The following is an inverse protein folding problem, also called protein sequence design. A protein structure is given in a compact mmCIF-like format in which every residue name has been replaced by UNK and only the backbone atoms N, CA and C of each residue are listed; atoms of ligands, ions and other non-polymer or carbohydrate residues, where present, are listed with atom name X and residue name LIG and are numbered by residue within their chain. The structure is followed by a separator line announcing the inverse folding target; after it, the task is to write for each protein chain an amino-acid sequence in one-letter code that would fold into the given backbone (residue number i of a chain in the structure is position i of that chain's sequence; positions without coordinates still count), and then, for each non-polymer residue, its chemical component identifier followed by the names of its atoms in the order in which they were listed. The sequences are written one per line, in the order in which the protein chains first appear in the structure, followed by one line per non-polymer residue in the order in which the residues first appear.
data_IF_087503813648
#
_entry.id   IF_087503813648
#
_cell.length_a   1.000
_cell.length_b   1.000
_cell.length_c   1.000
_cell.angle_alpha   90.00
_cell.angle_beta   90.00
_cell.angle_gamma   90.00
#
_symmetry.space_group_name_H-M   'P 1'
#
loop_
_entity.id
_entity.type
_entity.pdbx_description
1 polymer ?
#
# COMPACT_ATOMS: atom_id res chain seq x y z
N UNK A 1 65.07 27.15 8.03
CA UNK A 1 64.64 26.42 7.59
C UNK A 1 62.71 26.51 8.06
N UNK A 2 62.06 26.85 7.57
CA UNK A 2 60.83 28.06 7.73
C UNK A 2 59.55 26.72 8.37
N UNK A 3 59.03 26.83 9.71
CA UNK A 3 58.13 25.95 9.97
C UNK A 3 56.96 27.15 9.64
N UNK A 4 55.80 26.19 8.59
CA UNK A 4 54.63 26.70 8.75
C UNK A 4 53.83 26.37 9.81
N UNK A 5 53.01 26.79 10.54
CA UNK A 5 51.82 26.37 11.56
C UNK A 5 50.55 26.78 10.49
N UNK A 6 50.31 25.67 10.07
CA UNK A 6 48.78 25.70 8.92
C UNK A 6 47.99 26.12 10.48
N UNK A 7 47.13 27.27 10.52
CA UNK A 7 45.96 27.34 11.52
C UNK A 7 44.61 26.52 10.68
N UNK A 8 44.31 25.64 11.54
CA UNK A 8 43.03 24.58 11.32
C UNK A 8 41.90 25.58 11.40
N UNK A 9 41.54 25.31 10.61
CA UNK A 9 40.03 25.90 9.77
C UNK A 9 39.02 24.65 10.21
N UNK A 10 38.80 24.74 11.79
CA UNK A 10 37.58 23.61 12.12
C UNK A 10 36.57 24.05 11.74
N UNK A 11 35.69 24.03 10.59
CA UNK A 11 34.35 24.58 9.94
C UNK A 11 33.46 23.91 10.78
N UNK A 12 33.11 24.79 11.79
CA UNK A 12 31.98 24.44 12.50
C UNK A 12 30.61 24.19 11.63
N UNK A 13 30.36 23.05 11.30
CA UNK A 13 29.52 22.01 11.35
C UNK A 13 27.93 22.99 12.06
N UNK A 14 27.25 23.55 11.27
CA UNK A 14 26.10 23.87 12.18
C UNK A 14 25.17 22.94 12.79
N UNK A 15 24.99 22.64 13.27
CA UNK A 15 24.58 21.26 13.44
C UNK A 15 22.92 21.36 12.58
N UNK A 16 22.09 20.42 11.71
CA UNK A 16 20.98 20.65 11.02
C UNK A 16 20.05 20.57 11.91
N UNK A 17 18.80 21.61 11.96
CA UNK A 17 17.56 21.93 12.71
C UNK A 17 17.05 20.64 12.79
N UNK A 18 17.15 20.54 14.27
CA UNK A 18 16.37 19.52 14.91
C UNK A 18 15.16 19.32 14.64
N UNK A 19 14.19 18.97 13.23
CA UNK A 19 13.08 18.50 13.36
C UNK A 19 12.36 17.59 14.36
N UNK A 20 11.66 18.14 15.63
CA UNK A 20 10.74 17.13 16.44
C UNK A 20 9.61 16.98 15.46
N UNK A 21 9.44 15.32 16.11
CA UNK A 21 8.05 14.78 15.68
C UNK A 21 7.61 13.45 16.89
N UNK A 22 6.46 13.81 16.73
CA UNK A 22 6.05 13.20 18.07
C UNK A 22 5.26 11.64 17.29
N UNK A 23 5.13 10.78 18.45
CA UNK A 23 4.57 9.47 18.00
C UNK A 23 3.31 8.44 19.01
N UNK A 24 2.47 8.49 18.75
CA UNK A 24 1.19 8.38 19.68
C UNK A 24 1.14 6.79 18.68
N UNK A 25 1.28 6.17 19.83
CA UNK A 25 1.59 4.41 19.68
C UNK A 25 -0.23 3.61 20.26
N UNK A 26 -0.98 2.95 19.44
CA UNK A 26 -2.14 2.17 20.05
C UNK A 26 -2.32 1.33 19.51
N UNK A 27 -2.38 0.46 20.43
CA UNK A 27 -2.29 -1.24 19.93
C UNK A 27 -3.63 -1.48 20.22
N UNK A 28 -4.42 -2.57 19.31
CA UNK A 28 -5.57 -2.94 19.52
C UNK A 28 -6.01 -4.42 19.13
N UNK A 29 -6.63 -5.24 19.50
CA UNK A 29 -6.81 -6.15 19.03
C UNK A 29 -8.29 -6.63 18.24
N UNK A 30 -8.34 -7.17 17.18
CA UNK A 30 -9.60 -7.15 15.98
C UNK A 30 -9.70 -8.82 14.83
N UNK A 31 -10.33 -9.19 15.36
CA UNK A 31 -11.00 -10.82 15.03
C UNK A 31 -9.35 -11.71 15.23
N UNK A 32 -8.98 -11.85 16.90
CA UNK A 32 -7.60 -12.34 17.44
C UNK A 32 -6.73 -11.54 16.71
N UNK A 33 -6.43 -10.57 15.82
CA UNK A 33 -5.61 -9.98 14.65
C UNK A 33 -5.12 -9.25 15.54
N UNK A 34 -3.35 -8.79 16.36
CA UNK A 34 -3.23 -7.66 17.03
C UNK A 34 -2.55 -6.83 15.79
N UNK A 35 -3.16 -5.55 16.27
CA UNK A 35 -3.03 -4.60 15.46
C UNK A 35 -2.24 -3.22 16.34
N UNK A 36 -1.37 -2.16 15.68
CA UNK A 36 -0.70 -1.16 16.16
C UNK A 36 -1.08 -0.59 15.17
N UNK A 37 -1.42 0.65 15.56
CA UNK A 37 -1.63 2.37 15.19
C UNK A 37 -0.78 3.34 15.38
N UNK A 38 -0.38 4.15 14.44
CA UNK A 38 1.13 4.97 14.99
C UNK A 38 0.69 6.38 14.13
N UNK A 39 0.57 7.63 15.19
CA UNK A 39 0.10 8.87 14.69
C UNK A 39 1.34 9.73 15.02
N UNK A 40 2.48 9.84 13.82
CA UNK A 40 3.20 11.07 14.03
C UNK A 40 2.37 12.50 13.87
N UNK A 41 3.05 13.01 14.56
CA UNK A 41 2.79 15.07 14.74
C UNK A 41 3.56 15.48 14.52
N UNK A 42 3.68 15.74 13.25
CA UNK A 42 4.92 16.88 12.88
C UNK A 42 4.64 18.38 12.66
N UNK A 43 5.51 19.49 13.51
CA UNK A 43 5.00 20.83 13.48
C UNK A 43 5.70 21.33 12.37
N UNK A 44 5.14 21.80 11.10
CA UNK A 44 6.24 22.69 10.11
C UNK A 44 7.16 23.53 10.18
N UNK A 45 6.95 23.87 11.80
CA UNK A 45 7.89 25.03 12.24
C UNK A 45 9.04 24.01 12.47
N UNK A 46 9.19 22.64 12.87
CA UNK A 46 10.22 21.71 13.19
C UNK A 46 10.01 21.87 14.82
N UNK A 47 9.36 22.88 15.04
CA UNK A 47 9.50 22.79 17.00
C UNK A 47 7.69 22.73 17.45
N UNK A 48 7.83 22.01 18.81
CA UNK A 48 6.15 22.58 19.46
C UNK A 48 5.60 23.79 19.63
N UNK A 49 5.90 24.20 18.77
CA UNK A 49 4.85 25.79 19.04
C UNK A 49 3.60 25.69 18.46
N UNK A 50 2.61 26.76 18.93
CA UNK A 50 1.32 27.05 18.17
C UNK A 50 1.85 27.65 16.79
N UNK A 51 0.88 26.77 16.06
CA UNK A 51 1.04 26.39 14.39
C UNK A 51 0.47 25.16 13.60
N UNK A 52 0.66 25.09 12.34
CA UNK A 52 0.65 23.99 11.76
C UNK A 52 1.00 23.04 11.92
N UNK A 53 0.48 21.78 11.92
CA UNK A 53 1.24 20.32 12.13
C UNK A 53 0.10 19.74 11.61
N UNK A 54 1.56 18.88 10.59
CA UNK A 54 0.89 17.35 9.56
C UNK A 54 0.54 16.63 10.42
N UNK A 55 -0.48 15.68 10.14
CA UNK A 55 -0.77 14.09 11.15
C UNK A 55 -0.72 13.22 9.56
N UNK A 56 0.54 12.45 10.47
CA UNK A 56 0.51 10.92 9.62
C UNK A 56 0.09 9.54 10.15
N UNK A 57 -0.59 9.09 9.62
CA UNK A 57 -1.07 7.51 10.29
C UNK A 57 -0.56 6.41 9.58
N UNK A 58 0.21 5.45 10.27
CA UNK A 58 0.85 4.59 10.49
C UNK A 58 0.03 3.16 10.75
N UNK A 59 0.18 2.11 9.97
CA UNK A 59 -0.75 0.88 10.54
C UNK A 59 0.26 0.23 10.70
N UNK A 60 0.90 -1.17 11.72
CA UNK A 60 1.36 -1.92 11.83
C UNK A 60 1.07 -3.20 12.59
N UNK A 61 1.43 -4.35 11.20
CA UNK A 61 0.59 -5.63 11.81
C UNK A 61 1.95 -7.01 11.78
N UNK A 62 2.32 -7.59 12.72
CA UNK A 62 3.19 -8.53 12.69
C UNK A 62 4.47 -7.88 11.81
N UNK A 63 5.23 -6.90 12.18
CA UNK A 63 6.19 -6.69 12.06
C UNK A 63 6.49 -5.91 10.83
N UNK A 64 5.42 -5.67 9.86
CA UNK A 64 5.32 -4.78 8.48
C UNK A 64 4.22 -3.62 8.90
N UNK A 65 4.57 -2.27 8.62
CA UNK A 65 4.12 -1.09 9.14
C UNK A 65 4.22 -0.16 7.51
N UNK A 66 2.87 0.13 6.98
CA UNK A 66 2.55 0.85 6.23
C UNK A 66 1.77 2.28 6.20
N UNK A 67 1.95 3.15 5.63
CA UNK A 67 0.82 4.76 5.52
C UNK A 67 -0.27 4.30 5.75
N UNK A 68 -1.44 4.71 6.09
CA UNK A 68 -2.86 4.50 5.97
C UNK A 68 -3.11 5.91 6.16
N UNK A 69 -4.51 6.43 5.18
CA UNK A 69 -5.08 7.19 4.92
C UNK A 69 -3.79 8.14 4.24
N UNK A 70 -4.36 9.30 3.62
CA UNK A 70 -3.87 11.26 3.65
C UNK A 70 -3.38 11.52 4.64
N UNK A 71 -2.12 12.23 4.70
CA UNK A 71 -1.77 12.86 5.62
C UNK A 71 -2.76 14.18 6.14
N UNK A 72 -3.12 14.62 7.24
CA UNK A 72 -4.12 15.92 7.55
C UNK A 72 -3.13 16.77 8.35
N UNK A 73 -3.49 18.12 7.98
CA UNK A 73 -3.09 19.47 8.43
C UNK A 73 -3.78 20.03 9.59
N UNK A 74 -3.49 20.38 10.64
CA UNK A 74 -4.61 21.00 11.82
C UNK A 74 -3.54 22.08 12.34
N UNK A 75 -4.37 22.87 12.77
CA UNK A 75 -3.51 24.42 13.63
C UNK A 75 -3.72 24.18 14.84
N UNK A 76 -3.10 23.89 16.02
CA UNK A 76 -2.52 23.51 17.15
C UNK A 76 -2.35 24.81 17.83
N UNK A 77 -3.28 24.92 19.15
CA UNK A 77 -2.77 26.07 20.20
C UNK A 77 -1.96 25.07 21.38
N UNK A 78 -2.41 24.33 21.62
CA UNK A 78 -1.83 23.11 22.75
C UNK A 78 -0.56 22.42 22.38
N UNK A 79 -0.02 22.17 23.49
CA UNK A 79 1.35 21.72 23.50
C UNK A 79 1.27 20.18 22.78
N UNK A 80 1.85 20.05 21.33
CA UNK A 80 1.33 18.60 20.55
C UNK A 80 2.00 17.33 21.45
N UNK A 81 2.62 17.13 21.99
CA UNK A 81 2.76 16.32 23.51
C UNK A 81 1.95 15.54 24.70
N UNK A 82 0.60 16.61 24.51
CA UNK A 82 -0.28 16.57 25.18
C UNK A 82 -2.00 16.10 24.77
N UNK A 83 -1.57 15.82 23.28
CA UNK A 83 -2.38 15.25 22.80
C UNK A 83 -2.92 13.65 23.17
N UNK A 84 -4.19 13.84 23.20
CA UNK A 84 -5.13 12.22 23.37
C UNK A 84 -6.11 12.33 22.02
N UNK A 85 -6.15 10.77 21.82
CA UNK A 85 -6.61 10.55 20.31
C UNK A 85 -7.59 9.50 21.03
N UNK A 86 -9.12 8.92 20.34
CA UNK A 86 -9.56 8.25 20.37
C UNK A 86 -9.19 7.31 18.77
N UNK A 87 -8.49 5.65 19.43
CA UNK A 87 -8.31 4.87 18.44
C UNK A 87 -9.28 3.61 18.11
N UNK A 88 -10.09 3.27 17.27
CA UNK A 88 -11.02 2.83 17.55
C UNK A 88 -10.77 1.83 16.22
N UNK A 89 -11.57 0.43 15.93
CA UNK A 89 -12.14 -0.23 14.58
C UNK A 89 -13.31 -0.64 15.37
N UNK A 90 -13.97 -0.61 13.98
CA UNK A 90 -15.52 -1.85 14.48
C UNK A 90 -15.46 -2.79 12.82
N UNK A 91 -16.16 -3.98 13.37
CA UNK A 91 -16.61 -4.78 11.95
C UNK A 91 -16.97 -3.79 10.80
N UNK A 92 -16.78 -4.15 9.41
CA UNK A 92 -17.26 -3.51 8.30
C UNK A 92 -18.30 -4.36 8.08
N UNK A 93 -19.03 -4.17 7.10
CA UNK A 93 -19.71 -4.47 6.29
C UNK A 93 -19.27 -5.92 6.14
N UNK A 94 -20.17 -6.75 5.44
CA UNK A 94 -19.90 -7.91 4.68
C UNK A 94 -18.79 -8.10 3.49
N UNK A 95 -17.51 -9.39 3.73
CA UNK A 95 -16.31 -8.75 3.33
C UNK A 95 -15.90 -10.20 2.84
N UNK A 96 -15.05 -10.77 1.92
CA UNK A 96 -14.63 -12.10 1.65
C UNK A 96 -13.29 -11.89 1.38
N UNK A 97 -12.59 -12.35 1.91
CA UNK A 97 -12.87 -13.40 3.44
C UNK A 97 -13.48 -12.50 4.02
N UNK A 98 -14.64 -13.50 5.11
CA UNK A 98 -15.22 -12.92 6.15
C UNK A 98 -14.41 -12.57 7.00
N UNK A 99 -14.76 -11.69 8.07
CA UNK A 99 -13.72 -11.41 9.38
C UNK A 99 -12.87 -10.43 9.28
N UNK A 100 -12.56 -10.04 7.82
CA UNK A 100 -11.29 -9.78 7.55
C UNK A 100 -11.37 -8.03 7.21
N UNK A 101 -12.45 -7.61 7.76
CA UNK A 101 -12.84 -5.98 7.36
C UNK A 101 -13.18 -5.27 8.28
N UNK A 102 -12.33 -4.14 8.32
CA UNK A 102 -12.23 -3.29 9.71
C UNK A 102 -12.73 -2.07 8.79
N UNK A 103 -13.33 -0.99 9.87
CA UNK A 103 -13.68 0.09 9.94
C UNK A 103 -12.84 0.86 11.00
N UNK A 104 -11.77 1.83 10.35
CA UNK A 104 -11.12 2.45 11.48
C UNK A 104 -11.29 4.08 11.42
N UNK A 105 -11.17 4.81 12.92
CA UNK A 105 -11.51 6.10 13.12
C UNK A 105 -10.57 6.57 13.68
N UNK A 106 -10.14 7.59 13.42
CA UNK A 106 -8.97 8.17 14.44
C UNK A 106 -9.79 9.88 15.01
N UNK A 107 -9.85 10.20 16.42
CA UNK A 107 -10.36 11.40 16.87
C UNK A 107 -9.29 11.80 17.53
N UNK A 108 -8.90 13.11 17.28
CA UNK A 108 -8.37 14.29 18.27
C UNK A 108 -9.13 14.54 19.72
N UNK A 109 -8.57 14.17 20.92
CA UNK A 109 -9.49 15.24 21.60
C UNK A 109 -8.69 15.96 22.54
N UNK A 110 -9.38 17.11 22.32
CA UNK A 110 -8.18 18.09 23.27
C UNK A 110 -9.60 19.85 23.47
N UNK A 111 -9.34 19.47 24.72
CA UNK A 111 -10.16 20.52 25.57
C UNK A 111 -11.74 20.36 25.53
N UNK A 112 -11.82 19.22 25.67
CA UNK A 112 -13.26 18.40 25.25
C UNK A 112 -14.03 18.50 24.23
N UNK A 113 -13.46 18.60 23.15
CA UNK A 113 -14.06 18.69 21.82
C UNK A 113 -12.82 17.38 21.16
N UNK A 114 -13.94 17.14 20.10
CA UNK A 114 -13.66 15.86 19.30
C UNK A 114 -13.12 16.03 18.06
N UNK A 115 -12.37 16.35 18.14
CA UNK A 115 -11.80 16.14 15.88
C UNK A 115 -11.68 14.88 15.19
N UNK A 116 -12.69 14.56 14.62
CA UNK A 116 -11.87 13.56 13.01
C UNK A 116 -11.12 13.48 12.47
N UNK A 117 -9.67 12.84 12.41
CA UNK A 117 -8.60 13.13 12.14
C UNK A 117 -8.66 12.07 10.92
N UNK A 118 -8.57 10.90 11.49
CA UNK A 118 -8.92 10.03 9.80
C UNK A 118 -9.99 9.02 10.23
N UNK A 119 -10.12 8.33 8.91
CA UNK A 119 -11.01 7.24 9.02
C UNK A 119 -11.25 6.40 7.65
N UNK A 120 -10.56 4.91 7.71
CA UNK A 120 -10.51 4.33 6.77
C UNK A 120 -12.15 3.12 6.72
N UNK A 121 -12.54 2.74 5.71
CA UNK A 121 -13.43 2.21 5.75
C UNK A 121 -13.34 0.62 4.93
N UNK A 122 -12.24 0.77 4.43
CA UNK A 122 -11.49 -0.54 3.87
C UNK A 122 -10.30 -1.15 4.31
N UNK A 123 -10.61 -1.22 5.85
CA UNK A 123 -8.79 -2.01 6.24
C UNK A 123 -8.70 -3.41 6.51
N UNK A 124 -8.84 -4.06 5.26
CA UNK A 124 -8.87 -5.52 5.45
C UNK A 124 -7.42 -6.01 5.98
N UNK A 125 -7.72 -6.75 6.93
CA UNK A 125 -6.79 -7.55 7.91
C UNK A 125 -7.11 -8.59 8.37
N UNK A 126 -6.53 -10.22 8.77
CA UNK A 126 -7.38 -10.59 9.54
C UNK A 126 -5.95 -11.82 9.23
N UNK A 127 -5.94 -12.64 10.76
CA UNK A 127 -5.17 -13.84 11.48
C UNK A 127 -5.98 -15.21 10.61
N UNK A 128 -5.74 -15.52 9.41
CA UNK A 128 -5.56 -16.96 8.86
C UNK A 128 -7.12 -16.84 8.38
N UNK A 129 -7.33 -15.76 7.45
CA UNK A 129 -8.46 -15.92 6.51
C UNK A 129 -8.74 -17.15 5.71
N UNK A 130 -10.15 -17.47 5.75
CA UNK A 130 -10.55 -18.66 4.93
C UNK A 130 -10.93 -17.98 3.40
N UNK A 131 -9.33 -18.52 2.66
CA UNK A 131 -9.27 -17.90 1.03
C UNK A 131 -9.70 -19.20 0.61
N UNK A 132 -9.91 -20.15 0.46
CA UNK A 132 -11.02 -21.33 0.33
C UNK A 132 -12.37 -21.13 0.43
N UNK A 133 -12.91 -20.02 1.22
CA UNK A 133 -14.25 -19.61 0.77
C UNK A 133 -14.47 -18.59 -0.65
N UNK A 134 -13.60 -18.12 -1.18
CA UNK A 134 -13.83 -17.76 -2.57
C UNK A 134 -14.31 -18.21 -3.96
N UNK A 135 -15.45 -18.21 -3.83
CA UNK A 135 -15.85 -19.01 -4.83
C UNK A 135 -15.65 -18.59 -6.57
N UNK A 136 -14.96 -19.65 -7.13
CA UNK A 136 -14.15 -19.48 -8.71
C UNK A 136 -12.84 -18.24 -8.73
N UNK A 137 -11.57 -18.52 -7.56
CA UNK A 137 -10.73 -17.69 -7.55
C UNK A 137 -9.88 -18.63 -8.02
N UNK A 138 -8.42 -17.88 -8.37
CA UNK A 138 -7.94 -18.27 -9.05
C UNK A 138 -6.41 -17.59 -8.72
N UNK A 139 -5.31 -18.50 -7.66
CA UNK A 139 -4.35 -18.35 -7.20
C UNK A 139 -3.14 -18.74 -7.45
N UNK A 140 -2.44 -17.34 -7.82
CA UNK A 140 -1.06 -17.22 -8.13
C UNK A 140 -0.35 -18.24 -7.04
N UNK A 141 0.50 -18.78 -7.61
CA UNK A 141 1.57 -19.72 -7.00
C UNK A 141 3.35 -18.95 -7.09
N UNK A 142 3.68 -18.89 -6.04
CA UNK A 142 5.31 -18.69 -6.01
C UNK A 142 6.41 -19.45 -6.79
N UNK A 143 7.07 -18.83 -7.78
CA UNK A 143 7.77 -19.99 -8.49
C UNK A 143 8.95 -19.78 -7.93
N UNK A 144 9.26 -18.77 -7.92
CA UNK A 144 11.18 -18.52 -7.64
C UNK A 144 10.36 -16.70 -6.81
N UNK A 145 12.10 -17.01 -6.01
CA UNK A 145 11.83 -15.76 -4.82
C UNK A 145 14.08 -15.86 -4.61
N UNK A 146 13.79 -14.30 -4.44
CA UNK A 146 15.62 -13.92 -5.09
C UNK A 146 15.47 -12.62 -3.89
N UNK A 147 16.73 -12.08 -3.94
CA UNK A 147 17.14 -11.20 -2.92
C UNK A 147 16.20 -10.17 -3.13
N UNK A 148 15.88 -9.91 -4.41
CA UNK A 148 14.81 -8.47 -4.36
C UNK A 148 13.93 -8.75 -5.53
N UNK A 149 13.39 -9.72 -5.80
CA UNK A 149 12.16 -10.26 -6.39
C UNK A 149 11.59 -11.64 -5.73
N UNK A 150 10.40 -11.79 -6.23
CA UNK A 150 9.01 -12.75 -6.30
C UNK A 150 8.51 -13.01 -7.17
N UNK A 151 8.44 -14.36 -8.08
CA UNK A 151 7.77 -14.21 -9.20
C UNK A 151 6.47 -15.12 -8.94
N UNK A 152 5.34 -14.78 -9.18
CA UNK A 152 4.46 -15.75 -9.14
C UNK A 152 3.64 -16.21 -10.34
N UNK A 153 3.31 -17.34 -10.94
CA UNK A 153 2.31 -17.77 -11.63
C UNK A 153 0.88 -17.89 -11.33
N UNK A 154 -0.16 -17.86 -12.01
CA UNK A 154 -1.31 -18.16 -12.20
C UNK A 154 -2.16 -18.02 -13.60
N UNK A 155 -3.07 -18.78 -14.09
CA UNK A 155 -3.95 -18.55 -14.43
C UNK A 155 -5.04 -17.61 -14.19
N UNK A 156 -5.55 -16.24 -15.49
CA UNK A 156 -6.51 -15.12 -15.50
C UNK A 156 -7.12 -15.46 -16.82
N UNK A 157 -8.07 -15.57 -16.90
CA UNK A 157 -8.90 -15.95 -18.19
C UNK A 157 -8.45 -16.99 -19.16
N UNK A 158 -8.16 -17.86 -18.49
CA UNK A 158 -7.49 -18.96 -19.31
C UNK A 158 -6.03 -18.59 -19.60
N UNK A 159 -5.44 -17.43 -19.50
CA UNK A 159 -3.72 -16.83 -20.11
C UNK A 159 -3.22 -17.28 -18.57
N UNK A 160 -1.75 -17.72 -18.91
CA UNK A 160 -0.73 -17.91 -18.25
C UNK A 160 -0.15 -16.61 -17.58
N UNK A 161 -0.40 -15.81 -16.72
CA UNK A 161 0.45 -14.47 -15.95
C UNK A 161 1.17 -14.79 -14.86
N UNK A 162 2.63 -14.29 -15.46
CA UNK A 162 3.45 -13.95 -14.59
C UNK A 162 3.26 -12.83 -13.68
N UNK A 163 3.17 -12.63 -12.35
CA UNK A 163 3.42 -11.51 -11.45
C UNK A 163 4.49 -11.83 -10.72
N UNK A 164 5.19 -10.34 -10.72
CA UNK A 164 6.99 -10.24 -10.31
C UNK A 164 6.86 -9.01 -9.68
N UNK A 165 7.00 -9.25 -8.19
CA UNK A 165 7.04 -8.11 -6.96
C UNK A 165 8.55 -7.97 -7.17
N UNK A 166 8.70 -6.75 -6.92
CA UNK A 166 10.55 -6.45 -6.76
C UNK A 166 9.90 -5.53 -5.67
N UNK A 167 11.12 -5.31 -5.01
CA UNK A 167 11.72 -4.77 -3.80
C UNK A 167 13.06 -3.77 -4.02
N UNK A 168 12.95 -2.29 -3.61
CA UNK A 168 14.11 -1.66 -3.36
C UNK A 168 14.39 -0.94 -2.06
N UNK A 169 15.90 -1.13 -0.86
CA UNK A 169 15.71 -0.71 -0.15
C UNK A 169 15.91 1.06 -0.07
N UNK A 170 14.48 1.74 0.18
CA UNK A 170 15.03 3.39 0.07
C UNK A 170 15.82 3.76 1.29
N UNK A 171 15.55 3.45 2.74
CA UNK A 171 16.19 3.99 4.22
C UNK A 171 15.84 2.27 4.85
N UNK A 172 16.62 2.70 6.30
CA UNK A 172 16.08 2.07 7.67
C UNK A 172 14.94 1.21 7.55
N UNK A 173 14.95 0.17 7.37
CA UNK A 173 14.00 -0.79 6.60
C UNK A 173 12.78 -0.59 6.07
N UNK A 174 12.73 0.77 5.34
CA UNK A 174 12.06 0.79 4.33
C UNK A 174 12.28 0.26 3.31
N UNK A 175 11.46 0.02 2.14
CA UNK A 175 11.42 -0.69 0.99
C UNK A 175 10.37 -0.14 -0.03
N UNK A 176 10.54 0.17 -0.84
CA UNK A 176 9.70 0.49 -2.57
C UNK A 176 10.25 -0.82 -3.04
N UNK A 177 8.34 -1.40 -2.60
CA UNK A 177 7.71 -2.41 -4.06
C UNK A 177 7.21 -1.91 -4.94
N UNK A 178 7.55 -2.81 -5.82
CA UNK A 178 6.69 -2.77 -7.34
C UNK A 178 5.58 -4.06 -7.67
N UNK A 179 4.89 -3.78 -8.53
CA UNK A 179 3.95 -4.73 -9.23
C UNK A 179 3.73 -4.90 -10.39
N UNK A 180 4.57 -5.65 -11.14
CA UNK A 180 4.38 -5.62 -12.33
C UNK A 180 3.39 -7.32 -12.78
N UNK A 181 2.65 -7.38 -14.34
CA UNK A 181 2.28 -8.49 -14.85
C UNK A 181 3.04 -9.00 -15.97
N UNK A 182 2.46 -9.94 -16.62
CA UNK A 182 3.63 -10.30 -17.96
C UNK A 182 2.79 -11.37 -17.81
N UNK A 183 1.80 -11.39 -19.81
CA UNK A 183 1.27 -12.57 -20.17
C UNK A 183 2.03 -12.21 -21.59
N UNK A 184 2.60 -13.35 -21.88
CA UNK A 184 2.98 -13.50 -23.73
C UNK A 184 3.76 -12.08 -24.08
N UNK A 185 4.70 -11.81 -23.39
CA UNK A 185 5.47 -10.54 -23.88
C UNK A 185 4.71 -9.17 -23.72
N UNK A 186 3.70 -9.39 -23.13
CA UNK A 186 2.70 -8.46 -22.95
C UNK A 186 2.85 -7.95 -21.34
N UNK A 187 3.13 -6.77 -21.07
CA UNK A 187 2.91 -6.79 -19.26
C UNK A 187 2.40 -5.05 -18.76
N UNK A 188 2.47 -4.96 -17.53
CA UNK A 188 2.19 -3.75 -17.26
C UNK A 188 2.36 -3.71 -15.74
N UNK A 189 2.38 -2.31 -15.30
CA UNK A 189 2.47 -2.14 -13.45
C UNK A 189 1.53 -1.95 -13.15
N UNK A 190 1.03 -2.93 -11.92
CA UNK A 190 -0.03 -2.86 -10.97
C UNK A 190 0.36 -1.84 -10.06
N UNK A 191 1.16 -1.42 -9.22
CA UNK A 191 1.70 -1.33 -8.34
C UNK A 191 2.97 -0.60 -8.54
N UNK A 192 3.21 0.93 -8.38
CA UNK A 192 4.43 1.37 -8.49
C UNK A 192 4.61 2.40 -6.66
N UNK A 193 5.80 1.95 -6.54
CA UNK A 193 6.23 3.27 -5.74
C UNK A 193 5.32 2.83 -3.91
N UNK A 194 5.33 1.56 -3.95
CA UNK A 194 4.49 1.05 -2.63
C UNK A 194 5.73 0.59 -1.48
N UNK A 195 5.46 1.69 -0.17
CA UNK A 195 6.29 1.98 0.57
C UNK A 195 5.80 0.70 1.68
N UNK A 196 6.54 -0.02 2.35
CA UNK A 196 6.40 -0.74 3.39
C UNK A 196 7.57 -0.82 4.39
N UNK A 197 7.81 -0.40 5.98
CA UNK A 197 8.66 -0.47 6.51
C UNK A 197 8.53 -1.94 7.54
N UNK A 198 9.34 -2.45 7.29
CA UNK A 198 9.89 -3.90 7.80
C UNK A 198 10.84 -4.12 9.32
N UNK A 199 10.21 -4.56 10.28
CA UNK A 199 10.90 -5.23 11.42
C UNK A 199 12.02 -6.43 10.73
N UNK A 200 11.83 -7.43 9.50
CA UNK A 200 12.61 -8.49 9.50
C UNK A 200 13.20 -8.06 8.04
N UNK A 201 13.74 -9.59 7.33
CA UNK A 201 14.26 -9.55 5.78
C UNK A 201 13.09 -9.07 5.21
N UNK A 202 13.02 -8.24 3.93
CA UNK A 202 12.18 -8.09 2.68
C UNK A 202 11.34 -9.69 2.00
N UNK A 203 12.17 -10.62 2.45
CA UNK A 203 11.91 -12.15 1.37
C UNK A 203 11.23 -12.43 2.28
N UNK A 204 11.52 -12.34 4.02
CA UNK A 204 10.01 -13.35 4.85
C UNK A 204 9.01 -12.75 4.16
N UNK A 205 8.42 -11.67 3.66
CA UNK A 205 7.19 -11.00 3.57
C UNK A 205 6.88 -12.09 2.23
N UNK A 206 5.64 -12.56 2.03
CA UNK A 206 5.03 -13.01 0.74
C UNK A 206 3.83 -12.46 0.18
N UNK A 207 3.22 -12.86 -0.74
CA UNK A 207 1.82 -12.29 -0.91
C UNK A 207 1.04 -13.47 -1.32
N UNK A 208 0.00 -13.30 -1.09
CA UNK A 208 -1.81 -13.92 -1.95
C UNK A 208 -1.59 -13.09 -2.80
N UNK A 209 -1.77 -13.63 -4.10
CA UNK A 209 -2.28 -12.67 -5.66
C UNK A 209 -3.23 -14.02 -5.91
N UNK A 210 -5.26 -13.32 -6.18
CA UNK A 210 -5.72 -13.87 -6.41
C UNK A 210 -6.58 -12.81 -7.40
N UNK A 211 -7.63 -14.04 -8.82
CA UNK A 211 -8.34 -13.03 -9.26
C UNK A 211 -9.42 -13.97 -9.00
N UNK A 212 -10.59 -13.23 -9.41
CA UNK A 212 -11.97 -14.27 -9.62
C UNK A 212 -12.91 -13.13 -10.85
N UNK A 213 -13.16 -14.06 -11.75
CA UNK A 213 -14.08 -13.95 -13.18
C UNK A 213 -15.03 -12.90 -12.37
N UNK A 214 -14.80 -11.58 -13.84
CA UNK A 214 -16.33 -10.87 -14.29
C UNK A 214 -16.94 -10.84 -15.13
N UNK A 215 -18.08 -10.23 -15.10
CA UNK A 215 -18.99 -10.32 -16.13
C UNK A 215 -18.79 -9.66 -17.33
N UNK A 216 -18.14 -9.80 -18.17
CA UNK A 216 -17.20 -9.56 -19.59
C UNK A 216 -18.19 -9.83 -20.73
N UNK A 217 -18.16 -8.98 -21.85
CA UNK A 217 -17.86 -9.52 -23.33
C UNK A 217 -16.63 -9.05 -23.69
N UNK A 218 -15.75 -9.93 -24.31
CA UNK A 218 -16.14 -11.22 -24.34
C UNK A 218 -16.14 -11.78 -23.17
N UNK A 219 -16.61 -13.29 -22.83
CA UNK A 219 -16.54 -13.90 -21.37
C UNK A 219 -15.35 -14.07 -21.61
N UNK A 220 -14.82 -14.21 -19.98
CA UNK A 220 -13.55 -14.73 -19.74
C UNK A 220 -12.28 -13.34 -19.34
N UNK A 221 -13.05 -12.35 -19.96
CA UNK A 221 -11.78 -11.32 -20.52
C UNK A 221 -11.62 -10.09 -19.64
N UNK A 222 -12.61 -9.95 -18.12
CA UNK A 222 -12.36 -9.29 -17.08
C UNK A 222 -12.29 -10.14 -16.14
N UNK A 223 -11.89 -9.50 -14.84
CA UNK A 223 -11.37 -9.98 -13.39
C UNK A 223 -11.01 -8.88 -12.34
N UNK A 224 -11.56 -9.62 -10.95
CA UNK A 224 -11.20 -9.14 -10.18
C UNK A 224 -10.03 -9.13 -9.30
N UNK A 225 -9.08 -8.26 -9.44
CA UNK A 225 -7.88 -9.11 -8.69
C UNK A 225 -6.66 -8.41 -7.89
N UNK A 226 -6.47 -9.34 -6.34
CA UNK A 226 -6.79 -8.96 -5.01
C UNK A 226 -5.57 -9.00 -4.66
N UNK A 227 -4.26 -8.39 -4.15
CA UNK A 227 -3.31 -8.34 -3.53
C UNK A 227 -3.13 -8.36 -2.04
N UNK A 228 -2.96 -9.40 -1.33
CA UNK A 228 -2.48 -9.79 0.15
C UNK A 228 -0.96 -10.03 0.52
N UNK A 229 -0.49 -8.90 1.30
CA UNK A 229 0.57 -9.24 2.52
C UNK A 229 0.19 -10.55 3.31
N UNK A 230 1.24 -11.41 2.98
CA UNK A 230 1.16 -12.89 4.34
C UNK A 230 2.48 -12.40 4.98
N UNK A 231 2.27 -12.69 6.35
CA UNK A 231 3.60 -12.76 7.63
C UNK A 231 3.30 -13.62 8.31
N UNK A 232 4.75 -14.48 8.66
CA UNK A 232 4.32 -15.72 9.93
C UNK A 232 4.32 -15.06 11.19
N UNK A 233 3.38 -15.13 12.20
CA UNK A 233 2.79 -14.98 13.37
C UNK A 233 4.42 -15.96 13.86
N UNK A 234 5.39 -15.14 14.70
CA UNK A 234 6.45 -15.92 15.55
C UNK A 234 5.70 -16.47 16.42
N UNK A 235 5.86 -17.74 16.59
CA UNK A 235 5.81 -18.60 17.39
C UNK A 235 6.13 -17.88 18.77
N UNK A 236 5.56 -17.79 20.15
CA UNK A 236 6.70 -17.64 21.05
C UNK A 236 7.25 -18.19 21.27
N UNK A 237 8.55 -18.29 21.65
CA UNK A 237 9.66 -19.18 22.01
C UNK A 237 9.35 -19.08 23.56
N UNK A 238 8.83 -18.61 23.80
CA UNK A 238 8.23 -18.33 25.51
C UNK A 238 7.39 -19.42 26.26
N UNK A 239 7.31 -20.65 25.73
CA UNK A 239 6.33 -21.32 26.45
C UNK A 239 7.14 -22.61 26.69
N UNK A 240 8.08 -22.80 27.66
CA UNK A 240 8.81 -23.99 27.64
C UNK A 240 7.95 -25.27 28.29
N UNK A 241 6.62 -25.18 28.30
CA UNK A 241 6.18 -26.13 28.48
C UNK A 241 5.23 -26.51 27.29
N UNK A 242 5.33 -25.93 26.35
CA UNK A 242 4.49 -26.26 24.92
C UNK A 242 5.22 -27.21 23.79
N UNK A 243 5.38 -28.37 24.54
CA UNK A 243 5.83 -29.64 23.75
C UNK A 243 5.43 -30.19 22.47
N UNK A 244 4.59 -29.05 22.01
CA UNK A 244 3.88 -29.65 20.61
C UNK A 244 4.23 -28.84 19.21
N UNK A 245 5.19 -29.33 18.61
CA UNK A 245 5.81 -29.00 17.51
C UNK A 245 4.59 -30.09 16.70
N UNK A 246 3.47 -29.78 16.09
CA UNK A 246 2.23 -30.00 15.31
C UNK A 246 3.04 -29.83 13.66
N UNK A 247 2.88 -30.16 13.07
CA UNK A 247 3.36 -30.13 11.74
C UNK A 247 2.44 -29.11 11.15
N UNK A 248 1.54 -28.34 11.57
CA UNK A 248 0.44 -27.67 11.59
C UNK A 248 0.13 -25.91 11.90
N UNK A 249 1.39 -25.55 12.98
CA UNK A 249 1.46 -24.59 13.55
C UNK A 249 1.41 -23.25 13.00
N UNK A 250 1.64 -23.12 11.82
CA UNK A 250 2.13 -21.68 10.78
C UNK A 250 0.78 -20.98 10.76
N UNK A 251 0.66 -19.76 11.90
CA UNK A 251 -0.42 -19.01 11.69
C UNK A 251 0.18 -17.76 10.94
N UNK A 252 -0.27 -17.24 9.60
CA UNK A 252 -0.24 -15.89 9.57
C UNK A 252 -1.22 -14.85 9.29
N UNK A 253 -0.53 -13.65 9.66
CA UNK A 253 -1.21 -12.24 9.54
C UNK A 253 -1.27 -11.69 7.89
N UNK A 254 -2.51 -11.86 7.19
CA UNK A 254 -2.50 -10.98 6.29
C UNK A 254 -2.82 -10.15 5.97
N UNK A 255 -2.72 -8.94 5.07
CA UNK A 255 -3.16 -7.70 4.77
C UNK A 255 -3.29 -7.32 3.53
N UNK A 256 -4.68 -6.88 3.23
CA UNK A 256 -4.84 -6.32 1.67
C UNK A 256 -4.08 -4.98 1.63
N UNK A 257 -3.13 -4.95 0.39
CA UNK A 257 -2.43 -3.68 -0.01
C UNK A 257 -2.83 -3.46 -1.21
N UNK A 258 -3.91 -4.00 -2.59
CA UNK A 258 -4.11 -3.81 -3.41
C UNK A 258 -5.49 -4.44 -3.91
N UNK A 259 -6.13 -3.65 -4.78
CA UNK A 259 -7.13 -4.23 -5.12
C UNK A 259 -7.53 -3.29 -6.88
N UNK A 260 -7.82 -4.49 -8.33
CA UNK A 260 -8.68 -3.25 -8.94
C UNK A 260 -9.52 -4.60 -9.48
N UNK A 261 -10.98 -3.94 -9.94
CA UNK A 261 -11.74 -4.75 -10.95
C UNK A 261 -12.12 -4.25 -11.95
N UNK A 262 -11.14 -3.70 -12.86
CA UNK A 262 -11.09 -3.82 -14.19
C UNK A 262 -9.63 -4.09 -14.95
N UNK A 263 -9.24 -5.54 -14.09
CA UNK A 263 -8.23 -6.24 -14.65
C UNK A 263 -8.81 -6.93 -16.26
N UNK A 264 -8.35 -6.54 -16.97
CA UNK A 264 -8.72 -7.44 -18.27
C UNK A 264 -7.60 -8.36 -19.16
N UNK A 265 -7.61 -9.18 -19.00
CA UNK A 265 -6.89 -10.12 -19.45
C UNK A 265 -7.82 -11.44 -20.33
N UNK A 266 -7.68 -12.50 -21.13
CA UNK A 266 -7.78 -13.72 -21.48
C UNK A 266 -7.23 -14.39 -22.64
N UNK A 267 -7.35 -15.60 -22.75
CA UNK A 267 -6.42 -16.41 -24.08
C UNK A 267 -7.73 -17.07 -24.37
N UNK A 268 -7.50 -17.04 -25.70
CA UNK A 268 -8.60 -17.44 -26.73
C UNK A 268 -9.92 -17.18 -26.47
N UNK A 269 -9.94 -15.61 -26.73
CA UNK A 269 -11.28 -15.37 -26.53
C UNK A 269 -12.30 -15.26 -27.74
N UNK A 270 -13.64 -15.75 -27.45
CA UNK A 270 -14.41 -16.15 -29.07
C UNK A 270 -15.23 -14.92 -29.48
N UNK A 271 -14.24 -14.00 -30.35
CA UNK A 271 -15.09 -12.76 -30.64
C UNK A 271 -15.68 -12.69 -31.50
N UNK A 272 -16.13 -14.28 -32.18
CA UNK A 272 -16.94 -14.88 -33.19
C UNK A 272 -18.20 -14.74 -32.15
N UNK A 273 -18.19 -15.26 -31.69
CA UNK A 273 -18.88 -15.82 -30.85
C UNK A 273 -20.11 -14.31 -30.48
N UNK A 274 -19.69 -13.20 -30.36
CA UNK A 274 -20.18 -12.24 -29.83
C UNK A 274 -21.12 -11.64 -31.32
N UNK A 275 -22.32 -11.88 -31.23
CA UNK A 275 -23.67 -11.89 -32.28
C UNK A 275 -23.74 -10.96 -32.69
N UNK A 276 -25.18 -10.82 -33.55
CA UNK A 276 -24.39 -10.15 -35.05
C UNK A 276 -24.93 -8.46 -34.97
N UNK A 277 -25.25 -7.79 -33.23
CA UNK A 277 -24.94 -6.69 -33.04
C UNK A 277 -23.45 -6.11 -33.00
N UNK A 278 -22.65 -6.62 -32.71
CA UNK A 278 -21.27 -6.22 -32.85
C UNK A 278 -20.45 -5.82 -33.84
N UNK A 279 -20.20 -4.27 -33.93
CA UNK A 279 -19.73 -3.86 -35.08
C UNK A 279 -17.98 -4.12 -34.74
N UNK A 280 -17.21 -4.54 -35.84
CA UNK A 280 -15.70 -4.96 -35.24
C UNK A 280 -15.26 -4.23 -36.11
N UNK A 281 -14.06 -3.30 -35.88
CA UNK A 281 -13.09 -2.46 -36.62
C UNK A 281 -12.64 -3.33 -37.94
N UNK A 282 -12.40 -3.14 -38.92
CA UNK A 282 -11.34 -4.56 -40.07
C UNK A 282 -9.69 -3.24 -39.94
N UNK A 283 -8.16 -4.23 -39.77
CA UNK A 283 -7.67 -3.65 -40.40
C UNK A 283 -7.45 -2.65 -41.35
N UNK A 284 -6.87 -1.36 -41.70
CA UNK A 284 -6.92 -0.79 -42.81
C UNK A 284 -5.56 -0.78 -43.47
N UNK A 285 -4.88 -1.74 -43.03
CA UNK A 285 -3.32 -2.58 -43.30
C UNK A 285 -2.28 -2.98 -42.33
N UNK A 286 -0.87 -2.97 -42.87
CA UNK A 286 0.30 -2.85 -40.98
C UNK A 286 0.25 -2.10 -40.65
N UNK A 287 1.13 -2.10 -39.68
CA UNK A 287 1.57 -1.04 -38.61
C UNK A 287 2.41 -0.36 -39.49
N UNK A 288 1.93 1.34 -39.40
CA UNK A 288 2.70 2.45 -39.90
C UNK A 288 3.98 3.38 -38.53
N UNK A 289 5.02 3.11 -39.08
CA UNK A 289 6.40 3.41 -38.36
C UNK A 289 6.34 4.74 -38.72
N UNK A 290 5.77 5.68 -37.69
CA UNK A 290 6.16 7.08 -37.69
C UNK A 290 7.34 7.26 -36.36
N UNK A 291 7.86 7.90 -37.44
CA UNK A 291 9.32 8.67 -36.65
C UNK A 291 9.25 9.67 -36.60
N UNK A 292 9.35 10.03 -35.20
CA UNK A 292 9.29 11.55 -34.35
C UNK A 292 10.48 12.17 -34.30
N UNK A 293 10.96 13.19 -35.08
CA UNK A 293 12.33 13.93 -34.97
C UNK A 293 12.47 14.79 -33.78
N UNK A 294 11.77 14.51 -32.73
CA UNK A 294 11.35 15.05 -31.49
C UNK A 294 10.94 14.19 -30.48
N UNK A 295 11.36 13.93 -29.37
CA UNK A 295 10.30 13.06 -28.30
C UNK A 295 9.59 14.27 -28.27
N UNK A 296 8.16 13.67 -27.92
CA UNK A 296 6.81 13.91 -27.40
C UNK A 296 7.68 15.15 -26.62
N UNK A 297 6.97 16.43 -25.72
CA UNK A 297 7.54 17.27 -24.97
C UNK A 297 6.69 16.72 -23.67
N UNK A 298 7.38 16.15 -23.05
CA UNK A 298 7.07 16.11 -21.32
C UNK A 298 5.53 16.54 -20.96
N UNK A 299 3.98 16.52 -20.72
CA UNK A 299 3.76 17.74 -20.65
C UNK A 299 4.14 18.72 -19.08
N UNK A 300 4.46 20.08 -19.46
CA UNK A 300 4.34 20.66 -18.66
C UNK A 300 3.33 20.78 -17.48
N UNK A 301 3.46 20.46 -16.34
CA UNK A 301 2.55 20.62 -15.34
C UNK A 301 2.05 22.26 -15.64
N UNK A 302 0.85 22.31 -15.65
CA UNK A 302 0.21 24.12 -15.86
C UNK A 302 0.87 24.56 -14.64
N UNK A 303 1.50 25.81 -15.51
CA UNK A 303 1.77 26.82 -14.67
C UNK A 303 0.62 26.82 -13.63
N UNK A 304 0.98 26.77 -12.14
CA UNK A 304 -0.26 27.19 -11.11
C UNK A 304 -0.63 29.09 -11.72
N UNK A 305 -1.42 29.89 -12.43
CA UNK A 305 -1.63 31.03 -12.12
C UNK A 305 -2.67 31.10 -10.91
N UNK A 306 -1.26 31.40 -10.02
CA UNK A 306 -1.97 32.09 -8.76
C UNK A 306 -2.56 33.48 -9.23
N UNK A 307 -3.82 33.45 -9.39
CA UNK A 307 -4.75 34.87 -9.70
C UNK A 307 -5.69 34.87 -8.90
N UNK A 308 -5.58 35.32 -7.91
CA UNK A 308 -6.68 36.05 -6.88
C UNK A 308 -8.38 36.41 -8.04
N UNK A 309 -9.45 35.52 -7.14
CA UNK A 309 -10.96 36.31 -7.15
C UNK A 309 -11.61 35.77 -7.08
N UNK A 310 -12.67 35.90 -5.29
CA UNK A 310 -13.23 36.00 -4.82
C UNK A 310 -14.54 35.19 -4.74
N UNK A 311 -15.36 35.17 -3.84
CA UNK A 311 -16.59 34.24 -3.15
C UNK A 311 -17.57 35.09 -4.20
N UNK A 312 -18.99 34.04 -4.64
CA UNK A 312 -19.80 34.63 -4.52
C UNK A 312 -20.94 33.49 -4.69
N UNK A 313 -21.91 33.80 -3.30
CA UNK A 313 -22.83 32.47 -3.34
C UNK A 313 -24.05 32.86 -4.35
N UNK A 314 -24.67 31.85 -4.59
CA UNK A 314 -25.81 31.12 -4.62
C UNK A 314 -26.47 30.41 -5.54
N UNK A 315 -27.36 29.01 -4.92
CA UNK A 315 -27.99 28.43 -5.24
C UNK A 315 -28.65 27.28 -4.66
#
# INVERSE_FOLDING_TARGET
MTDHRGAQSTTHRRPLPRQERYLYTYRLVAGSTPLQFMISVEPESGKPRPGKYTFNLSFKANGIERPICEPTVRTLKVDPRQLDFAVFVFPGKNSIPTGCLWSLRVWLRVNGVDHRLFGDDELLVGKDPDFNSIGDASFARMKHADAKEQIYHAYVGRALVSFNIKWDRVSNNLYKYSLEYEAQGVGGVLIDDFRLKLDSDPKTVSFLIYSVPSNSVPTGAAHKLRVWLRSLVPLAANNPSATYNLPFNDSYIYQRVWKTDSFKIGSRLEFETLGPKMVMGFSAGGPQTIVMPHPPREPQPAASTSGIKTWESFG
#
